data_IF_232522895884
#
_entry.id   IF_232522895884
#
_cell.length_a   1.000
_cell.length_b   1.000
_cell.length_c   1.000
_cell.angle_alpha   90.00
_cell.angle_beta   90.00
_cell.angle_gamma   90.00
#
_symmetry.space_group_name_H-M   'P 1'
#
loop_
_entity.id
_entity.type
_entity.pdbx_description
1 polymer ?
#
# COMPACT_ATOMS: atom_id res chain seq x y z
N UNK A 1 -23.33 72.60 2.30
CA UNK A 1 -23.51 71.37 1.77
C UNK A 1 -22.55 71.82 0.31
N UNK A 2 -21.67 70.91 -0.05
CA UNK A 2 -21.48 69.84 -1.00
C UNK A 2 -20.67 68.58 -0.09
N UNK A 3 -21.43 67.40 -1.56
CA UNK A 3 -20.84 65.92 -1.05
C UNK A 3 -19.63 65.47 -1.98
N UNK A 4 -19.05 64.46 -1.84
CA UNK A 4 -18.08 63.55 -2.39
C UNK A 4 -17.08 63.95 -2.98
N UNK A 5 -16.10 63.06 -3.04
CA UNK A 5 -16.19 61.53 -3.15
C UNK A 5 -14.35 60.92 -2.91
N UNK A 6 -14.47 59.76 -2.38
CA UNK A 6 -13.22 58.78 -1.88
C UNK A 6 -12.40 58.83 -2.67
N UNK A 7 -11.15 58.87 -2.55
CA UNK A 7 -9.70 58.05 -3.28
C UNK A 7 -9.52 56.83 -3.15
N UNK A 8 -9.23 55.97 -3.81
CA UNK A 8 -9.44 54.70 -4.19
C UNK A 8 -8.26 53.86 -3.86
N UNK A 9 -8.05 53.78 -2.87
CA UNK A 9 -6.82 52.95 -2.33
C UNK A 9 -6.97 51.71 -3.32
N UNK A 10 -5.86 51.85 -4.58
CA UNK A 10 -5.14 50.52 -5.08
C UNK A 10 -4.29 49.50 -3.84
N UNK A 11 -4.88 48.74 -3.34
CA UNK A 11 -3.92 47.74 -3.09
C UNK A 11 -3.47 46.73 -4.44
N UNK A 12 -2.39 47.21 -4.44
CA UNK A 12 -1.49 46.63 -4.64
C UNK A 12 -1.50 45.18 -4.60
N UNK A 13 -1.78 44.38 -5.20
CA UNK A 13 -2.09 42.44 -5.13
C UNK A 13 -0.58 42.46 -5.02
N UNK A 14 0.32 41.87 -4.21
CA UNK A 14 1.41 41.00 -4.19
C UNK A 14 1.28 40.03 -5.20
N UNK A 15 2.32 39.81 -6.69
CA UNK A 15 1.59 38.57 -6.77
C UNK A 15 2.11 36.83 -5.75
N UNK A 16 1.15 36.53 -5.80
CA UNK A 16 1.41 35.20 -5.60
C UNK A 16 2.77 34.74 -6.46
N UNK A 17 3.41 34.79 -5.29
CA UNK A 17 4.61 33.84 -5.62
C UNK A 17 4.49 32.48 -5.68
N UNK A 18 4.53 31.36 -6.59
CA UNK A 18 4.30 30.29 -6.85
C UNK A 18 5.46 29.81 -6.21
N UNK A 19 5.20 29.28 -4.70
CA UNK A 19 6.75 29.14 -4.21
C UNK A 19 7.24 27.76 -4.83
N UNK A 20 8.47 28.13 -5.27
CA UNK A 20 9.45 27.00 -6.04
C UNK A 20 9.04 25.81 -5.14
N UNK A 21 8.48 24.79 -6.05
CA UNK A 21 7.91 23.20 -5.10
C UNK A 21 8.68 22.34 -4.00
N UNK A 22 9.44 22.76 -3.24
CA UNK A 22 10.06 22.36 -2.49
C UNK A 22 9.08 21.75 -1.01
N UNK A 23 9.25 20.79 -0.20
CA UNK A 23 8.80 20.45 0.51
C UNK A 23 9.47 20.71 1.80
N UNK A 24 9.01 21.31 3.10
CA UNK A 24 9.78 21.42 4.07
C UNK A 24 9.24 20.61 5.21
N UNK A 25 10.90 19.98 5.38
CA UNK A 25 10.26 18.85 6.43
C UNK A 25 11.33 18.79 7.71
N UNK A 26 10.74 18.25 8.80
CA UNK A 26 12.05 18.25 9.86
C UNK A 26 13.44 17.32 9.53
N UNK A 27 14.29 18.46 10.53
CA UNK A 27 15.93 17.89 9.80
C UNK A 27 15.75 16.09 10.20
N UNK A 28 15.45 15.35 11.20
CA UNK A 28 15.21 14.36 11.76
C UNK A 28 14.98 13.35 10.83
N UNK A 29 13.79 13.45 10.35
CA UNK A 29 12.95 13.00 9.43
C UNK A 29 14.01 13.15 7.55
N UNK A 30 14.26 13.78 7.63
CA UNK A 30 14.89 14.54 6.26
C UNK A 30 16.40 13.39 5.96
N UNK A 31 17.24 13.43 7.61
CA UNK A 31 18.14 12.38 7.38
C UNK A 31 17.84 10.96 7.50
N UNK A 32 16.57 10.64 8.05
CA UNK A 32 16.16 9.19 8.22
C UNK A 32 15.80 9.11 6.61
N UNK A 33 15.22 9.93 6.00
CA UNK A 33 14.73 9.44 4.43
C UNK A 33 15.85 9.28 3.41
N UNK A 34 16.60 10.37 3.61
CA UNK A 34 18.18 10.35 2.71
C UNK A 34 18.68 9.47 2.94
N UNK A 35 18.66 8.63 4.44
CA UNK A 35 19.57 7.95 5.20
C UNK A 35 19.26 6.24 4.23
N UNK A 36 17.72 6.45 3.94
CA UNK A 36 16.84 5.37 3.06
C UNK A 36 17.60 5.53 2.05
N UNK A 37 17.17 6.43 1.34
CA UNK A 37 17.43 6.59 -0.32
C UNK A 37 19.10 6.46 -0.64
N UNK A 38 20.20 6.57 0.57
CA UNK A 38 21.15 5.82 0.21
C UNK A 38 21.22 4.66 0.20
N UNK A 39 20.29 3.40 1.15
CA UNK A 39 20.45 2.57 1.03
C UNK A 39 20.01 1.51 -0.12
N UNK A 40 19.48 2.42 -1.19
CA UNK A 40 18.85 2.06 -1.96
C UNK A 40 17.73 1.49 -2.24
N UNK A 41 17.04 1.57 -0.95
CA UNK A 41 15.53 1.12 -1.16
C UNK A 41 14.45 2.28 -1.84
N UNK A 42 14.29 1.98 -2.98
CA UNK A 42 13.88 2.35 -4.14
C UNK A 42 12.18 3.67 -3.90
N UNK A 43 11.91 4.94 -4.48
CA UNK A 43 10.88 5.69 -4.27
C UNK A 43 9.54 5.29 -4.25
N UNK A 44 9.25 3.58 -4.10
CA UNK A 44 7.59 3.88 -3.97
C UNK A 44 7.01 4.37 -1.94
N UNK A 45 6.18 4.60 -1.93
CA UNK A 45 5.70 4.73 -0.43
C UNK A 45 5.47 3.40 0.15
N UNK A 46 5.46 2.22 -0.39
CA UNK A 46 5.21 1.46 0.57
C UNK A 46 6.51 0.59 0.69
N UNK A 47 8.06 0.64 -0.23
CA UNK A 47 9.42 0.55 -0.02
C UNK A 47 9.87 1.78 0.95
N UNK A 48 9.59 2.55 1.42
CA UNK A 48 9.50 4.05 2.31
C UNK A 48 9.05 3.15 3.20
N UNK A 49 7.64 2.44 3.18
CA UNK A 49 7.22 2.86 4.95
C UNK A 49 7.96 1.31 5.26
N UNK A 50 7.96 0.22 4.83
CA UNK A 50 8.74 -0.77 4.93
C UNK A 50 10.00 -0.71 5.41
N UNK A 51 10.42 0.32 4.58
CA UNK A 51 12.27 0.69 4.93
C UNK A 51 12.86 1.16 6.64
N UNK A 52 11.19 2.09 6.91
CA UNK A 52 11.58 3.09 7.85
C UNK A 52 10.89 2.26 8.83
N UNK A 53 9.65 0.90 8.85
CA UNK A 53 9.79 0.36 10.15
C UNK A 53 10.71 -0.75 10.40
N UNK A 54 11.23 -1.41 9.07
CA UNK A 54 12.68 -2.09 9.59
C UNK A 54 13.80 -1.36 10.57
N UNK A 55 13.84 -0.34 10.02
CA UNK A 55 15.86 0.40 10.35
C UNK A 55 14.52 1.40 12.03
N UNK A 56 13.55 0.67 12.54
CA UNK A 56 13.13 1.54 13.22
C UNK A 56 13.32 3.19 13.56
N UNK A 57 12.78 3.76 12.39
CA UNK A 57 13.10 5.08 11.85
C UNK A 57 11.36 5.84 12.21
N UNK A 58 11.07 5.54 13.16
CA UNK A 58 9.75 5.93 13.83
C UNK A 58 9.13 7.27 13.67
N UNK A 59 9.78 8.29 13.62
CA UNK A 59 9.97 10.28 13.41
C UNK A 59 9.59 9.76 12.22
N UNK A 60 10.48 9.65 10.96
CA UNK A 60 10.48 9.84 9.93
C UNK A 60 9.03 8.60 9.11
N UNK A 61 8.88 7.88 10.29
CA UNK A 61 7.74 7.13 9.63
C UNK A 61 6.43 7.56 10.01
N UNK A 62 6.38 8.05 11.49
CA UNK A 62 4.73 8.61 11.98
C UNK A 62 4.96 10.18 10.84
N UNK A 63 5.82 10.76 10.47
CA UNK A 63 5.54 12.12 9.77
C UNK A 63 4.98 11.81 8.73
N UNK A 64 5.81 11.06 7.59
CA UNK A 64 4.63 10.21 6.62
C UNK A 64 3.39 10.19 6.46
N UNK A 65 3.66 9.19 7.47
CA UNK A 65 1.82 9.08 7.76
C UNK A 65 0.94 9.90 7.79
N UNK A 66 1.22 11.03 8.61
CA UNK A 66 0.63 12.58 8.88
C UNK A 66 0.89 13.21 7.69
N UNK A 67 1.56 12.97 6.94
CA UNK A 67 1.83 14.05 5.58
C UNK A 67 1.86 13.54 4.48
N UNK A 68 1.31 12.56 4.24
CA UNK A 68 0.72 11.96 2.79
C UNK A 68 1.03 12.05 1.71
N UNK A 69 0.48 13.81 1.23
CA UNK A 69 0.16 14.40 0.33
C UNK A 69 1.66 14.97 0.10
N UNK A 70 2.57 15.07 1.16
CA UNK A 70 3.80 15.90 1.18
C UNK A 70 4.55 14.95 0.63
N UNK A 71 4.62 13.61 1.45
CA UNK A 71 5.68 12.81 0.73
C UNK A 71 5.31 12.72 -0.95
N UNK A 72 4.28 12.21 -1.46
CA UNK A 72 4.16 12.22 -3.07
C UNK A 72 4.82 13.34 -3.77
N UNK A 73 4.17 14.02 -3.34
CA UNK A 73 5.13 15.95 -4.05
C UNK A 73 6.39 15.73 -3.72
N UNK A 74 7.13 15.31 -2.56
CA UNK A 74 8.64 15.32 -2.40
C UNK A 74 9.62 14.50 -3.18
N UNK A 75 8.84 12.95 -3.45
CA UNK A 75 9.36 11.76 -4.30
C UNK A 75 9.95 12.76 -6.03
N UNK A 76 8.59 13.36 -6.14
CA UNK A 76 8.68 14.61 -7.34
C UNK A 76 9.12 15.36 -7.42
N UNK A 77 9.83 16.09 -6.23
CA UNK A 77 10.11 17.52 -6.32
C UNK A 77 11.45 18.02 -5.04
N UNK A 78 11.54 16.41 -4.68
CA UNK A 78 12.92 16.25 -3.73
C UNK A 78 12.35 17.17 -2.44
N UNK A 79 13.11 16.64 -1.30
CA UNK A 79 12.92 17.14 0.37
C UNK A 79 13.80 18.19 0.41
N UNK A 80 13.47 19.01 1.53
CA UNK A 80 14.82 20.27 2.17
C UNK A 80 13.93 19.86 3.51
N UNK A 81 15.18 19.76 4.42
CA UNK A 81 15.26 20.26 5.73
C UNK A 81 14.53 21.64 6.17
N UNK A 82 13.62 21.99 7.08
CA UNK A 82 12.78 23.20 7.26
C UNK A 82 14.27 23.89 8.09
N UNK A 83 15.19 23.63 8.73
CA UNK A 83 16.28 24.31 8.59
C UNK A 83 17.26 23.68 7.96
N UNK A 84 17.84 24.52 6.74
CA UNK A 84 19.43 23.68 5.93
C UNK A 84 20.96 23.58 7.17
N UNK A 85 20.53 24.44 8.52
CA UNK A 85 21.62 23.93 8.85
C UNK A 85 21.71 23.17 10.17
N UNK A 86 20.20 22.25 10.54
CA UNK A 86 20.30 21.47 11.49
C UNK A 86 20.07 20.27 10.88
N UNK A 87 20.48 19.57 9.90
CA UNK A 87 20.50 18.13 9.49
C UNK A 87 21.53 17.79 10.06
N UNK A 88 21.15 16.82 10.95
CA UNK A 88 21.82 15.48 11.61
C UNK A 88 22.08 14.58 10.57
N UNK A 89 23.32 14.81 10.86
CA UNK A 89 24.38 13.96 10.14
C UNK A 89 24.56 12.40 10.58
N UNK A 90 23.26 11.35 9.75
CA UNK A 90 23.34 9.81 10.17
C UNK A 90 24.73 9.27 9.77
N UNK A 91 25.11 8.18 11.00
CA UNK A 91 26.15 7.41 10.89
C UNK A 91 25.98 6.65 9.31
N UNK A 92 26.64 6.77 8.26
CA UNK A 92 26.25 5.53 7.35
C UNK A 92 26.61 4.05 7.53
N UNK A 93 27.59 4.12 8.86
CA UNK A 93 27.89 2.96 9.16
C UNK A 93 26.51 1.74 9.43
N UNK A 94 25.60 3.11 10.25
CA UNK A 94 24.62 1.90 11.19
C UNK A 94 23.47 1.75 10.08
N UNK A 95 23.65 1.88 9.07
CA UNK A 95 22.84 1.39 7.78
C UNK A 95 24.10 0.36 6.74
N UNK A 96 24.95 0.32 6.46
CA UNK A 96 25.64 -0.34 6.07
C UNK A 96 25.30 -1.95 6.58
N UNK A 97 25.74 -2.40 7.81
CA UNK A 97 25.84 -3.44 8.84
C UNK A 97 23.82 -3.80 8.48
N UNK A 98 22.75 -2.75 8.07
CA UNK A 98 21.54 -3.48 8.46
C UNK A 98 21.19 -3.99 7.36
N UNK A 99 21.84 -3.54 6.25
CA UNK A 99 21.35 -4.42 4.58
C UNK A 99 21.72 -5.19 5.02
N UNK A 100 21.24 -6.73 4.13
CA UNK A 100 21.60 -8.03 3.37
C UNK A 100 22.50 -7.34 2.38
N UNK A 101 23.93 -7.86 2.71
CA UNK A 101 24.87 -7.03 1.24
C UNK A 101 24.71 -7.71 -0.27
N UNK A 102 23.39 -8.85 -0.46
CA UNK A 102 23.13 -9.48 -1.34
C UNK A 102 21.49 -9.46 -1.58
N UNK A 103 21.32 -8.79 -2.48
CA UNK A 103 19.78 -8.90 -3.39
C UNK A 103 19.87 -10.08 -3.21
N UNK A 104 18.39 -10.54 -2.33
CA UNK A 104 17.71 -12.36 -3.25
C UNK A 104 17.86 -12.74 -4.62
N UNK A 105 18.36 -13.27 -4.86
CA UNK A 105 18.24 -13.76 -6.76
C UNK A 105 16.89 -13.46 -7.18
N UNK A 106 16.69 -13.30 -8.11
CA UNK A 106 15.16 -13.24 -8.85
C UNK A 106 14.88 -14.76 -9.45
N UNK A 107 14.23 -15.59 -8.74
CA UNK A 107 13.68 -16.56 -8.82
C UNK A 107 12.73 -17.15 -9.51
N UNK A 108 11.94 -16.06 -10.05
CA UNK A 108 10.40 -16.49 -10.63
C UNK A 108 10.40 -15.24 -11.86
N UNK A 109 10.21 -16.48 -12.90
CA UNK A 109 9.97 -15.90 -14.51
C UNK A 109 8.65 -16.39 -14.83
N UNK A 110 7.41 -16.42 -14.10
CA UNK A 110 6.19 -16.98 -14.59
C UNK A 110 4.99 -15.90 -14.74
N UNK A 111 5.65 -14.46 -14.82
CA UNK A 111 4.75 -13.16 -15.14
C UNK A 111 4.89 -13.56 -16.69
N UNK A 112 3.66 -13.10 -16.88
CA UNK A 112 3.27 -13.60 -18.27
C UNK A 112 3.01 -11.90 -18.75
N UNK A 113 2.14 -11.03 -18.00
CA UNK A 113 1.73 -9.78 -18.56
C UNK A 113 2.24 -8.46 -17.76
N UNK A 114 2.02 -6.89 -18.22
CA UNK A 114 2.76 -5.90 -18.08
C UNK A 114 2.80 -6.14 -16.38
N UNK A 115 1.59 -6.14 -15.68
CA UNK A 115 0.89 -6.06 -14.12
C UNK A 115 1.79 -7.14 -13.76
N UNK A 116 1.74 -8.16 -14.18
CA UNK A 116 2.39 -9.29 -13.57
C UNK A 116 4.17 -8.70 -13.10
N UNK A 117 4.25 -8.35 -14.41
CA UNK A 117 6.03 -8.38 -13.89
C UNK A 117 6.11 -6.90 -12.95
N UNK A 118 5.47 -6.30 -13.20
CA UNK A 118 5.43 -4.83 -12.30
C UNK A 118 5.42 -4.99 -10.78
N UNK A 119 4.40 -6.08 -10.73
CA UNK A 119 4.24 -7.35 -9.13
C UNK A 119 4.96 -7.69 -8.65
N UNK A 120 5.96 -8.73 -9.67
CA UNK A 120 7.06 -9.05 -8.97
C UNK A 120 8.22 -8.45 -8.85
N UNK A 121 8.52 -7.37 -9.99
CA UNK A 121 9.66 -6.57 -9.37
C UNK A 121 9.20 -5.39 -8.61
N UNK A 122 8.52 -5.08 -7.89
CA UNK A 122 7.78 -4.29 -6.87
C UNK A 122 8.31 -5.02 -5.55
N UNK A 123 7.74 -6.92 -5.39
CA UNK A 123 7.73 -7.63 -4.64
C UNK A 123 9.49 -8.13 -4.21
N UNK A 124 10.27 -8.26 -5.46
CA UNK A 124 11.53 -8.43 -5.39
C UNK A 124 12.66 -7.07 -4.72
N UNK A 125 11.53 -5.78 -4.85
CA UNK A 125 12.36 -4.69 -4.20
C UNK A 125 11.87 -4.25 -2.43
N UNK A 126 10.77 -4.83 -2.36
CA UNK A 126 10.54 -5.09 -1.19
C UNK A 126 11.12 -6.40 -0.32
N UNK A 127 11.35 -7.85 -0.64
CA UNK A 127 11.48 -9.11 -0.11
C UNK A 127 12.99 -8.88 0.85
N UNK A 128 13.76 -8.14 0.64
CA UNK A 128 14.80 -7.59 1.32
C UNK A 128 14.48 -6.84 3.12
N UNK A 129 13.12 -5.92 2.97
CA UNK A 129 12.96 -5.63 4.47
C UNK A 129 11.54 -5.63 5.09
N UNK A 130 10.85 -6.76 3.94
CA UNK A 130 9.16 -7.17 4.28
C UNK A 130 9.78 -8.42 4.43
N UNK A 131 9.07 -9.19 5.12
CA UNK A 131 9.07 -10.36 5.63
C UNK A 131 7.90 -10.91 4.62
N UNK A 132 6.98 -10.75 4.98
CA UNK A 132 5.07 -10.84 4.02
C UNK A 132 5.65 -10.99 2.68
N UNK A 133 6.49 -9.65 2.28
CA UNK A 133 6.68 -9.31 0.58
C UNK A 133 7.30 -10.79 0.29
N UNK A 134 8.30 -11.60 1.09
CA UNK A 134 9.12 -12.54 0.86
C UNK A 134 8.28 -13.67 0.68
N UNK A 135 7.25 -13.74 1.85
CA UNK A 135 6.00 -15.13 1.89
C UNK A 135 5.27 -15.04 0.64
N UNK A 136 5.00 -13.90 -0.01
CA UNK A 136 4.09 -13.74 -0.56
C UNK A 136 4.93 -13.93 -2.43
N UNK A 137 6.15 -13.50 -2.58
CA UNK A 137 6.65 -13.88 -3.55
C UNK A 137 7.28 -14.98 -3.78
N UNK A 138 7.65 -16.08 -2.73
CA UNK A 138 7.98 -16.98 -2.66
C UNK A 138 6.66 -18.29 -2.64
N UNK A 139 5.59 -17.89 -2.07
CA UNK A 139 4.71 -18.85 -2.01
C UNK A 139 3.70 -18.97 -3.02
N UNK A 140 3.57 -17.53 -3.48
CA UNK A 140 2.15 -17.00 -3.64
C UNK A 140 1.95 -17.30 -4.98
N UNK A 141 0.93 -17.98 -5.44
CA UNK A 141 0.24 -17.91 -6.57
C UNK A 141 -0.76 -16.80 -7.26
N UNK A 142 -0.35 -16.78 -9.11
CA UNK A 142 -1.09 -16.04 -9.44
C UNK A 142 -2.74 -16.76 -9.70
N UNK A 143 -3.83 -15.16 -9.59
CA UNK A 143 -4.90 -15.97 -9.40
C UNK A 143 -5.88 -15.21 -10.22
N UNK A 144 -7.19 -16.57 -10.48
CA UNK A 144 -8.10 -16.44 -11.61
C UNK A 144 -8.87 -15.17 -11.49
N UNK A 145 -8.87 -14.10 -12.69
CA UNK A 145 -9.75 -12.65 -12.17
C UNK A 145 -11.23 -12.83 -13.59
N UNK A 146 -11.29 -14.09 -14.03
CA UNK A 146 -12.59 -14.85 -14.89
C UNK A 146 -13.47 -14.14 -13.86
N UNK A 147 -14.48 -13.03 -15.22
CA UNK A 147 -16.37 -13.40 -15.24
C UNK A 147 -16.62 -13.64 -14.16
N UNK A 148 -17.29 -13.36 -13.44
CA UNK A 148 -18.30 -14.38 -11.99
C UNK A 148 -19.45 -14.34 -12.92
N UNK A 149 -19.86 -15.69 -13.06
CA UNK A 149 -21.68 -15.72 -13.23
C UNK A 149 -22.38 -15.03 -12.67
N UNK A 150 -23.85 -15.77 -13.20
CA UNK A 150 -25.31 -14.55 -12.44
C UNK A 150 -25.37 -15.17 -10.94
N UNK A 151 -25.10 -16.42 -11.10
CA UNK A 151 -25.39 -16.97 -9.49
C UNK A 151 -24.11 -16.93 -8.55
N UNK A 152 -22.89 -16.58 -9.21
CA UNK A 152 -21.57 -16.48 -8.22
C UNK A 152 -21.63 -14.54 -8.16
N UNK A 153 -22.17 -13.56 -9.12
CA UNK A 153 -22.74 -12.36 -8.24
C UNK A 153 -23.80 -12.27 -7.46
N UNK A 154 -24.80 -13.07 -7.29
CA UNK A 154 -25.68 -13.03 -6.29
C UNK A 154 -25.29 -13.38 -4.66
N UNK A 155 -24.15 -14.59 -4.59
CA UNK A 155 -23.71 -14.95 -3.79
C UNK A 155 -22.07 -13.71 -3.52
N UNK A 156 -21.88 -12.83 -4.20
CA UNK A 156 -20.80 -11.98 -3.72
C UNK A 156 -21.98 -10.46 -3.15
N UNK A 157 -23.03 -10.60 -3.93
CA UNK A 157 -23.60 -9.56 -3.14
C UNK A 157 -24.57 -9.74 -1.69
N UNK A 158 -24.48 -11.20 -1.48
CA UNK A 158 -24.64 -11.78 -0.07
C UNK A 158 -23.79 -11.93 1.00
N UNK A 159 -22.73 -11.48 0.30
CA UNK A 159 -21.44 -11.46 1.37
C UNK A 159 -21.56 -9.88 1.48
N UNK A 160 -21.51 -8.96 0.78
CA UNK A 160 -21.15 -7.89 0.79
C UNK A 160 -22.40 -7.05 1.64
N UNK A 161 -23.36 -7.81 2.03
CA UNK A 161 -24.37 -7.09 2.73
C UNK A 161 -24.30 -7.78 4.37
N UNK A 162 -23.55 -9.08 4.01
CA UNK A 162 -23.55 -9.82 5.37
C UNK A 162 -22.39 -9.83 6.24
N UNK A 163 -21.55 -9.41 5.62
CA UNK A 163 -20.16 -9.01 6.20
C UNK A 163 -19.88 -7.55 6.77
N UNK A 164 -21.32 -6.89 5.69
CA UNK A 164 -20.99 -5.28 6.13
C UNK A 164 -19.78 -4.25 5.56
N UNK A 165 -19.55 -5.07 4.54
CA UNK A 165 -18.57 -4.77 3.56
C UNK A 165 -18.23 -2.93 3.66
N UNK A 166 -16.83 -2.69 4.00
CA UNK A 166 -16.39 -1.22 4.07
C UNK A 166 -14.90 -1.20 3.29
N UNK A 167 -15.40 -0.11 2.78
CA UNK A 167 -14.45 0.66 1.74
C UNK A 167 -12.56 0.38 2.08
N UNK A 168 -11.78 0.14 1.91
CA UNK A 168 -10.70 0.15 2.35
C UNK A 168 -10.20 -0.89 3.79
N UNK A 169 -11.35 -1.77 3.66
CA UNK A 169 -10.80 -2.67 5.03
C UNK A 169 -10.55 -4.43 4.25
N UNK A 170 -10.12 -4.28 3.39
CA UNK A 170 -9.84 -5.79 2.91
C UNK A 170 -9.66 -6.41 3.82
N UNK A 171 -9.22 -6.76 4.67
CA UNK A 171 -8.29 -7.86 5.19
C UNK A 171 -9.89 -8.13 6.74
N UNK A 172 -10.51 -7.20 6.60
CA UNK A 172 -11.91 -7.16 7.61
C UNK A 172 -12.78 -7.69 6.59
N UNK A 173 -13.06 -7.12 5.47
CA UNK A 173 -14.05 -7.79 4.35
C UNK A 173 -14.00 -9.07 4.15
N UNK A 174 -12.66 -9.77 3.63
CA UNK A 174 -12.56 -10.72 2.84
C UNK A 174 -12.23 -11.81 4.18
N UNK A 175 -11.70 -11.98 6.00
CA UNK A 175 -11.52 -12.25 6.79
C UNK A 175 -13.40 -12.63 7.70
N UNK A 176 -14.30 -12.02 7.72
CA UNK A 176 -15.33 -11.65 7.98
C UNK A 176 -16.38 -12.95 7.17
N UNK A 177 -15.93 -12.18 5.57
CA UNK A 177 -16.81 -13.08 5.15
C UNK A 177 -16.17 -14.83 4.91
N UNK A 178 -14.45 -15.08 4.82
CA UNK A 178 -14.57 -16.54 4.46
C UNK A 178 -15.31 -17.03 6.05
N UNK A 179 -14.98 -16.08 7.13
CA UNK A 179 -15.65 -16.78 8.63
C UNK A 179 -16.82 -17.18 8.69
N UNK A 180 -17.84 -16.49 7.94
CA UNK A 180 -18.77 -16.72 8.19
C UNK A 180 -19.63 -17.89 6.74
N UNK A 181 -18.85 -17.55 5.74
CA UNK A 181 -19.61 -18.43 4.50
C UNK A 181 -18.47 -19.38 4.22
N UNK A 182 -17.12 -19.35 4.89
CA UNK A 182 -16.37 -20.40 4.12
C UNK A 182 -16.68 -22.06 4.14
N UNK A 183 -17.65 -22.23 5.51
CA UNK A 183 -17.69 -23.48 5.71
C UNK A 183 -18.73 -24.35 4.82
N UNK A 184 -19.73 -23.14 4.32
CA UNK A 184 -21.17 -23.27 3.46
C UNK A 184 -20.88 -23.51 2.03
N UNK A 185 -19.99 -22.55 1.42
CA UNK A 185 -19.36 -21.94 0.26
C UNK A 185 -18.01 -22.61 0.05
N UNK A 186 -17.53 -22.97 -1.17
CA UNK A 186 -16.10 -23.07 -1.56
C UNK A 186 -15.69 -21.87 -2.06
N UNK A 187 -15.86 -21.17 -0.60
CA UNK A 187 -15.30 -20.22 -0.50
C UNK A 187 -13.60 -20.06 0.24
N UNK A 188 -12.36 -19.15 -0.01
CA UNK A 188 -10.99 -19.13 0.17
C UNK A 188 -10.72 -17.76 0.85
N UNK A 189 -9.95 -18.05 1.79
CA UNK A 189 -9.13 -16.46 2.27
C UNK A 189 -7.96 -16.40 1.46
N UNK A 190 -7.74 -15.07 0.53
CA UNK A 190 -6.63 -14.97 0.42
C UNK A 190 -5.71 -13.81 0.77
N UNK A 191 -4.18 -13.65 0.88
CA UNK A 191 -4.09 -12.66 1.43
C UNK A 191 -2.48 -12.50 0.01
N UNK A 192 -2.09 -11.40 -0.17
CA UNK A 192 -0.94 -10.80 -0.74
C UNK A 192 -0.91 -9.65 -2.07
N UNK A 193 -0.51 -9.48 -3.00
CA UNK A 193 -0.36 -8.10 -3.50
C UNK A 193 -1.38 -8.09 -4.81
N UNK A 194 -2.30 -7.25 -5.05
CA UNK A 194 -2.74 -6.83 -6.42
C UNK A 194 -2.17 -5.48 -6.98
N UNK A 195 -2.48 -5.49 -8.38
CA UNK A 195 -1.99 -4.56 -9.60
C UNK A 195 -3.16 -4.40 -9.81
N UNK A 196 -3.59 -2.70 -10.61
CA UNK A 196 -4.63 -2.59 -11.25
C UNK A 196 -4.77 -1.48 -11.96
N UNK A 197 -5.30 -0.75 -12.66
CA UNK A 197 -4.83 0.58 -13.38
C UNK A 197 -5.56 1.93 -12.69
N UNK A 198 -6.25 1.24 -11.74
CA UNK A 198 -6.73 2.43 -11.15
C UNK A 198 -5.94 2.86 -9.80
N UNK A 199 -4.80 2.20 -9.71
CA UNK A 199 -3.54 2.79 -8.65
C UNK A 199 -1.88 2.15 -9.45
N UNK A 200 -1.03 3.00 -9.35
CA UNK A 200 -0.40 3.12 -9.91
C UNK A 200 1.35 2.25 -9.19
N UNK A 201 0.99 1.83 -8.12
CA UNK A 201 1.66 0.76 -7.84
C UNK A 201 0.99 -0.31 -6.87
N UNK A 202 1.62 -1.38 -7.16
CA UNK A 202 0.93 -2.95 -6.58
C UNK A 202 1.14 -2.53 -4.93
N UNK A 203 -0.23 -2.88 -4.24
CA UNK A 203 -0.92 -2.68 -2.57
C UNK A 203 -1.16 -4.39 -1.98
N UNK A 204 -0.90 -4.29 -0.61
CA UNK A 204 -0.93 -5.53 -0.28
C UNK A 204 -2.60 -5.61 -0.21
N UNK A 205 -3.07 -6.69 0.13
CA UNK A 205 -4.18 -6.52 -0.03
C UNK A 205 -4.39 -8.06 0.19
N UNK A 206 -6.49 -8.11 0.53
CA UNK A 206 -7.35 -9.75 1.00
C UNK A 206 -8.10 -9.81 0.37
N UNK A 207 -8.59 -10.76 -0.38
CA UNK A 207 -9.43 -11.22 -1.51
C UNK A 207 -10.34 -12.16 -0.53
N UNK A 208 -11.27 -12.97 -1.08
CA UNK A 208 -11.85 -14.37 -0.83
C UNK A 208 -11.82 -14.55 -2.24
N UNK A 209 -11.95 -15.99 -2.32
CA UNK A 209 -11.98 -16.68 -3.79
C UNK A 209 -13.34 -17.77 -4.23
N UNK A 210 -13.95 -17.56 -5.05
CA UNK A 210 -15.39 -18.38 -5.18
C UNK A 210 -15.41 -19.12 -6.21
N UNK A 211 -15.15 -20.54 -5.83
CA UNK A 211 -14.65 -21.67 -7.36
C UNK A 211 -13.36 -20.80 -8.10
N UNK A 212 -12.88 -20.98 -7.00
CA UNK A 212 -11.14 -20.25 -7.53
C UNK A 212 -11.04 -18.73 -8.33
N UNK A 213 -12.27 -18.53 -8.54
CA UNK A 213 -12.18 -16.67 -9.16
C UNK A 213 -11.85 -15.54 -7.74
N UNK A 214 -11.14 -15.06 -8.31
CA UNK A 214 -11.21 -13.86 -7.11
C UNK A 214 -12.61 -12.93 -6.98
N UNK A 215 -13.00 -12.86 -5.38
CA UNK A 215 -14.12 -11.80 -5.53
C UNK A 215 -13.44 -10.49 -4.48
N UNK A 216 -13.85 -9.33 -5.33
CA UNK A 216 -13.22 -8.42 -4.80
C UNK A 216 -14.30 -7.25 -3.93
N UNK A 217 -14.44 -7.64 -2.77
CA UNK A 217 -15.49 -6.92 -1.83
C UNK A 217 -14.84 -5.87 -1.21
N UNK A 218 -13.66 -4.49 -1.38
CA UNK A 218 -13.28 -3.53 -0.94
C UNK A 218 -13.00 -2.37 -2.02
N UNK A 219 -13.00 -2.46 -2.90
CA UNK A 219 -12.46 -1.79 -4.97
C UNK A 219 -14.07 -1.12 -5.12
N UNK A 220 -14.55 -0.34 -5.20
CA UNK A 220 -15.31 0.69 -5.87
C UNK A 220 -16.52 -0.24 -6.96
N UNK A 221 -15.11 -1.07 -7.69
CA UNK A 221 -15.50 -1.87 -9.25
C UNK A 221 -15.92 -3.20 -8.89
N UNK A 222 -15.83 -3.40 -7.38
CA UNK A 222 -15.86 -5.17 -7.18
C UNK A 222 -17.62 -5.21 -7.68
N UNK A 223 -18.05 -6.72 -7.21
CA UNK A 223 -17.11 -7.62 -6.73
C UNK A 223 -16.47 -8.68 -8.35
N UNK A 224 -16.75 -7.69 -8.92
CA UNK A 224 -15.37 -8.39 -10.21
C UNK A 224 -14.21 -7.88 -10.07
N UNK A 225 -13.20 -7.86 -10.51
CA UNK A 225 -11.94 -7.43 -10.50
C UNK A 225 -11.95 -6.37 -11.76
N UNK A 226 -10.91 -5.28 -11.91
CA UNK A 226 -10.75 -4.25 -12.98
C UNK A 226 -9.90 -5.64 -14.08
N UNK A 227 -10.36 -5.33 -15.18
CA UNK A 227 -9.89 -6.27 -16.31
C UNK A 227 -8.55 -6.84 -16.92
N UNK A 228 -7.62 -5.96 -16.05
CA UNK A 228 -6.18 -5.93 -16.40
C UNK A 228 -6.00 -5.99 -15.04
N UNK A 229 -6.89 -6.06 -13.75
CA UNK A 229 -6.30 -6.30 -11.94
C UNK A 229 -5.79 -7.76 -12.23
N UNK A 230 -4.32 -7.52 -11.58
CA UNK A 230 -3.66 -9.14 -11.05
C UNK A 230 -3.64 -9.11 -9.80
N UNK A 231 -3.71 -10.33 -9.35
CA UNK A 231 -3.41 -10.64 -7.98
C UNK A 231 -2.43 -12.36 -8.24
N UNK A 232 -1.31 -11.46 -6.77
CA UNK A 232 -0.80 -12.69 -6.60
C UNK A 232 -0.75 -12.91 -4.85
N UNK A 233 -1.48 -14.04 -4.40
CA UNK A 233 -1.17 -14.47 -3.22
C UNK A 233 -1.29 -15.66 -2.76
N UNK A 234 -1.26 -16.04 -1.47
CA UNK A 234 -1.32 -17.25 -0.62
C UNK A 234 -2.79 -17.41 -0.18
N UNK A 235 -3.26 -18.77 -0.18
CA UNK A 235 -4.48 -19.00 0.62
C UNK A 235 -3.97 -19.51 2.00
N UNK A 236 -5.19 -19.46 2.80
CA UNK A 236 -5.57 -19.64 4.43
C UNK A 236 -6.17 -20.52 4.34
N UNK A 237 -6.35 -21.67 5.34
CA UNK A 237 -7.27 -22.28 5.65
C UNK A 237 -8.36 -21.75 6.24
N UNK A 238 -9.38 -22.22 5.96
CA UNK A 238 -10.83 -21.47 7.15
C UNK A 238 -10.73 -21.48 8.63
N UNK A 239 -10.52 -22.76 9.04
CA UNK A 239 -10.40 -22.96 10.22
C UNK A 239 -9.55 -21.70 10.86
N UNK A 240 -8.04 -21.38 10.23
CA UNK A 240 -7.84 -20.76 10.64
C UNK A 240 -7.98 -19.29 10.80
N UNK A 241 -8.79 -19.06 9.62
CA UNK A 241 -9.59 -17.60 9.67
C UNK A 241 -10.87 -17.32 10.61
N UNK A 242 -11.59 -18.55 10.92
CA UNK A 242 -12.36 -18.91 12.02
C UNK A 242 -11.95 -18.27 13.53
N UNK A 243 -10.35 -19.35 13.44
CA UNK A 243 -9.84 -18.74 14.95
C UNK A 243 -9.42 -17.57 14.75
N UNK A 244 -8.87 -16.81 13.62
CA UNK A 244 -8.95 -15.65 13.69
C UNK A 244 -9.33 -14.84 14.59
N UNK A 245 -10.73 -14.78 13.60
CA UNK A 245 -11.96 -14.04 13.96
C UNK A 245 -12.50 -14.42 14.99
N UNK A 246 -12.85 -15.59 15.28
CA UNK A 246 -14.18 -15.83 16.76
C UNK A 246 -13.02 -16.30 18.07
N UNK A 247 -11.57 -16.90 17.85
CA UNK A 247 -10.94 -16.92 18.85
C UNK A 247 -9.92 -15.64 19.53
N UNK A 248 -9.85 -14.99 18.45
CA UNK A 248 -8.67 -13.68 18.86
C UNK A 248 -9.31 -12.33 18.48
N UNK A 249 -10.85 -12.29 17.48
CA UNK A 249 -11.45 -11.11 17.81
C UNK A 249 -10.54 -9.90 17.19
N UNK A 250 -9.84 -10.18 16.22
CA UNK A 250 -9.11 -9.60 15.37
C UNK A 250 -9.03 -9.86 13.79
N UNK A 251 -9.29 -8.27 13.02
CA UNK A 251 -9.21 -8.88 11.61
C UNK A 251 -8.06 -8.29 10.71
N UNK A 252 -6.84 -9.04 11.36
CA UNK A 252 -5.56 -8.16 10.81
C UNK A 252 -5.34 -9.62 10.18
N UNK A 253 -3.98 -9.20 9.00
CA UNK A 253 -3.44 -10.43 8.68
C UNK A 253 -2.73 -11.69 9.23
N UNK A 254 -3.02 -12.77 8.20
CA UNK A 254 -2.99 -13.69 9.40
C UNK A 254 -1.04 -14.41 8.67
N UNK A 255 -0.50 -13.46 7.60
CA UNK A 255 0.67 -13.67 7.44
C UNK A 255 1.43 -12.66 8.82
N UNK A 256 2.60 -13.32 9.65
CA UNK A 256 3.20 -12.40 10.35
C UNK A 256 5.06 -11.86 10.07
#
# INVERSE_FOLDING_TARGET
MTTNSPNRNQQKRNPKTESSGTIAIPPQVYAQVEALRQSGIVNMVTEVHAGLNHFDFIEARQWLESNPERYLKGINRGFKPTDANAVEEMDPHVLADSIPDQRPPSSRGDATTFHEKRLLDHLESLRRFDTEANTYYEDGSWRETAPLTEEELELADLFDIAADCEPRQCYRNALLTAATFGESHDLQYVEGYVMANSFTSPIKHAWVELNEKVVELTFPEGPVPESNAVYLGIEFPVEDVIAKIYNEGVAEPLVE
#
